data_IF_191803678284
#
_entry.id   IF_191803678284
#
_cell.length_a   1.000
_cell.length_b   1.000
_cell.length_c   1.000
_cell.angle_alpha   90.00
_cell.angle_beta   90.00
_cell.angle_gamma   90.00
#
_symmetry.space_group_name_H-M   'P 1'
#
loop_
_entity.id
_entity.type
_entity.pdbx_description
1 polymer ?
#
# COMPACT_ATOMS: atom_id res chain seq x y z
N UNK A 1 22.26 45.65 80.94
CA UNK A 1 21.94 44.13 80.34
C UNK A 1 20.89 44.45 79.50
N UNK A 2 20.96 44.22 78.55
CA UNK A 2 19.98 43.74 77.34
C UNK A 2 20.25 43.02 76.25
N UNK A 3 19.50 42.21 76.00
CA UNK A 3 19.75 41.25 74.90
C UNK A 3 18.27 41.26 74.13
N UNK A 4 19.18 41.41 72.97
CA UNK A 4 18.28 41.89 71.73
C UNK A 4 18.74 40.05 70.85
N UNK A 5 17.38 39.80 70.76
CA UNK A 5 16.48 38.61 70.13
C UNK A 5 16.93 39.10 68.45
N UNK A 6 17.33 38.28 67.46
CA UNK A 6 16.85 38.08 66.00
C UNK A 6 15.78 37.43 65.92
N UNK A 7 15.10 37.99 65.27
CA UNK A 7 14.50 37.72 64.54
C UNK A 7 14.94 36.74 63.12
N UNK A 8 14.44 35.78 62.54
CA UNK A 8 14.57 34.79 61.52
C UNK A 8 13.34 35.14 60.19
N UNK A 9 13.35 35.94 59.53
CA UNK A 9 12.64 35.93 58.68
C UNK A 9 12.90 34.75 57.33
N UNK A 10 12.01 34.27 57.14
CA UNK A 10 11.55 32.69 56.41
C UNK A 10 11.47 33.65 54.62
N UNK A 11 12.24 33.46 53.93
CA UNK A 11 11.60 33.92 52.62
C UNK A 11 11.21 32.40 51.99
N UNK A 12 9.83 32.39 51.93
CA UNK A 12 9.35 31.12 50.79
C UNK A 12 9.69 31.62 49.23
N UNK A 13 10.21 30.66 48.40
CA UNK A 13 10.39 31.11 47.11
C UNK A 13 9.21 30.02 46.60
N UNK A 14 8.19 31.12 45.94
CA UNK A 14 7.16 30.23 45.28
C UNK A 14 7.78 29.92 43.85
N UNK A 15 8.43 28.55 43.83
CA UNK A 15 8.40 27.99 42.42
C UNK A 15 6.95 27.90 41.75
N UNK A 16 7.03 29.06 40.41
CA UNK A 16 5.96 28.72 39.39
C UNK A 16 6.03 27.47 38.72
N UNK A 17 5.36 26.31 38.36
CA UNK A 17 5.88 25.63 37.42
C UNK A 17 4.79 26.04 36.12
N UNK A 18 5.64 26.45 35.45
CA UNK A 18 4.83 26.89 33.96
C UNK A 18 5.31 25.24 33.15
N UNK A 19 3.39 24.85 33.43
CA UNK A 19 3.32 24.10 32.59
C UNK A 19 2.97 24.72 30.99
N UNK A 20 4.27 24.68 30.21
CA UNK A 20 4.17 24.60 29.08
C UNK A 20 2.88 23.20 28.26
N UNK A 21 1.88 23.76 28.26
CA UNK A 21 0.69 22.77 27.54
C UNK A 21 1.40 23.57 25.76
N UNK A 22 2.34 22.89 25.20
CA UNK A 22 2.14 22.93 23.88
C UNK A 22 1.20 22.73 23.06
N UNK A 23 0.43 24.24 22.94
CA UNK A 23 -0.47 24.17 21.68
C UNK A 23 0.27 23.92 20.55
N UNK A 24 0.09 22.45 20.44
CA UNK A 24 0.32 21.89 18.43
C UNK A 24 -0.28 23.26 17.80
N UNK A 25 0.82 24.30 17.17
CA UNK A 25 0.36 25.21 16.49
C UNK A 25 0.18 24.32 15.13
N UNK A 26 -1.28 24.27 14.57
CA UNK A 26 -1.86 24.01 13.33
C UNK A 26 -0.71 24.16 12.38
N UNK A 27 0.23 23.25 11.39
CA UNK A 27 0.91 23.31 10.57
C UNK A 27 0.10 24.01 9.10
N UNK A 28 0.11 25.25 8.94
CA UNK A 28 -0.37 25.87 7.91
C UNK A 28 -0.15 25.24 6.29
N UNK A 29 1.01 24.44 6.47
CA UNK A 29 1.52 23.58 5.06
C UNK A 29 0.83 22.29 4.87
N UNK A 30 0.25 22.49 3.71
CA UNK A 30 0.00 21.31 3.03
C UNK A 30 0.47 20.25 2.23
N UNK A 31 0.02 19.08 2.10
CA UNK A 31 0.39 17.86 1.40
C UNK A 31 -0.96 17.56 0.28
N UNK A 32 -0.19 17.20 -0.84
CA UNK A 32 -0.90 16.59 -1.65
C UNK A 32 -0.70 15.07 -2.23
N UNK A 33 -1.67 14.14 -2.33
CA UNK A 33 -1.59 12.73 -2.55
C UNK A 33 -2.47 12.60 -3.71
N UNK A 34 -1.91 11.87 -5.12
CA UNK A 34 -2.28 11.63 -6.44
C UNK A 34 -2.55 10.25 -6.33
N UNK A 35 -3.15 9.70 -6.82
CA UNK A 35 -3.39 8.35 -6.96
C UNK A 35 -4.94 7.77 -8.12
N UNK A 36 -4.85 7.00 -8.91
CA UNK A 36 -5.17 6.44 -9.87
C UNK A 36 -6.97 5.81 -9.71
N UNK A 37 -7.15 5.25 -8.79
CA UNK A 37 -8.06 4.57 -8.26
C UNK A 37 -9.33 5.06 -7.07
N UNK A 38 -9.38 5.97 -6.79
CA UNK A 38 -9.67 6.48 -5.51
C UNK A 38 -10.58 5.94 -4.76
N UNK A 39 -12.11 5.12 -5.57
CA UNK A 39 -13.06 4.44 -4.78
C UNK A 39 -12.33 2.59 -4.46
N UNK A 40 -11.33 2.46 -5.26
CA UNK A 40 -11.01 1.41 -4.94
C UNK A 40 -11.07 1.00 -3.08
N UNK A 41 -11.68 -0.35 -2.96
CA UNK A 41 -11.00 -0.46 -1.05
C UNK A 41 -10.13 -0.53 -1.08
N UNK A 42 -8.67 -1.31 -1.57
CA UNK A 42 -7.76 -1.02 -0.87
C UNK A 42 -6.78 0.44 -1.22
N UNK A 43 -6.91 0.96 -2.21
CA UNK A 43 -7.28 2.66 -2.19
C UNK A 43 -8.00 3.55 -0.98
N UNK A 44 -9.18 3.14 -0.69
CA UNK A 44 -9.23 3.61 0.71
C UNK A 44 -8.73 3.28 1.77
N UNK A 45 -7.97 2.24 1.93
CA UNK A 45 -7.18 1.53 3.08
C UNK A 45 -6.12 2.58 2.91
N UNK A 46 -5.11 2.48 1.83
CA UNK A 46 -4.26 3.36 1.70
C UNK A 46 -4.48 4.96 2.01
N UNK A 47 -5.84 5.77 1.47
CA UNK A 47 -6.51 6.89 1.71
C UNK A 47 -6.21 7.26 3.38
N UNK A 48 -6.64 6.36 4.26
CA UNK A 48 -6.71 6.32 5.80
C UNK A 48 -5.74 6.59 6.41
N UNK A 49 -4.77 5.72 5.78
CA UNK A 49 -2.97 5.48 6.50
C UNK A 49 -2.48 7.26 6.23
N UNK A 50 -2.27 7.91 4.90
CA UNK A 50 -1.89 9.12 4.67
C UNK A 50 -3.04 9.83 5.29
N UNK A 51 -4.35 10.03 5.40
CA UNK A 51 -4.49 11.03 6.56
C UNK A 51 -4.82 11.02 7.91
N UNK A 52 -5.09 9.90 8.76
CA UNK A 52 -4.24 10.07 9.88
C UNK A 52 -3.44 10.21 10.44
N UNK A 53 -2.09 9.87 9.31
CA UNK A 53 -0.90 10.29 9.70
C UNK A 53 -0.51 12.55 9.30
N UNK A 54 -1.15 12.33 8.49
CA UNK A 54 -1.46 14.11 8.25
C UNK A 54 -2.51 14.60 9.51
N UNK A 55 -3.04 14.45 10.04
CA UNK A 55 -3.66 14.90 11.23
C UNK A 55 -2.96 14.89 12.17
N UNK A 56 -1.97 13.61 12.53
CA UNK A 56 -1.14 13.48 13.75
C UNK A 56 0.00 14.45 13.44
N UNK A 57 0.33 14.71 12.41
CA UNK A 57 1.56 15.71 12.31
C UNK A 57 0.66 17.01 11.81
N UNK A 58 -0.42 16.94 12.46
CA UNK A 58 -0.66 18.36 11.83
C UNK A 58 -1.25 19.19 11.03
N UNK A 59 -1.00 18.21 10.01
CA UNK A 59 -0.76 18.76 8.55
C UNK A 59 -2.23 19.21 7.59
N UNK A 60 -2.86 19.70 6.65
CA UNK A 60 -3.99 19.76 5.47
C UNK A 60 -3.72 19.18 4.50
N UNK A 61 -4.10 17.78 4.29
CA UNK A 61 -3.94 16.51 3.22
C UNK A 61 -5.15 16.94 2.70
N UNK A 62 -4.82 16.92 0.87
CA UNK A 62 -6.13 17.20 0.04
C UNK A 62 -5.35 15.37 -0.93
N UNK A 63 -6.24 14.29 -1.24
CA UNK A 63 -6.20 13.28 -2.11
C UNK A 63 -7.27 13.85 -3.18
N UNK A 64 -6.76 13.58 -4.61
CA UNK A 64 -6.61 13.69 -5.37
C UNK A 64 -7.04 12.46 -6.21
N UNK A 65 -7.14 12.09 -7.31
CA UNK A 65 -7.45 10.76 -8.24
C UNK A 65 -8.59 10.39 -8.97
N UNK A 66 -8.42 9.45 -9.77
CA UNK A 66 -9.79 8.98 -10.84
C UNK A 66 -11.09 8.41 -9.61
N UNK A 67 -12.26 8.89 -9.70
CA UNK A 67 -13.39 8.54 -8.75
C UNK A 67 -14.07 7.11 -9.83
N UNK A 68 -12.97 6.60 -9.69
CA UNK A 68 -13.45 4.49 -10.17
C UNK A 68 -12.95 3.91 -8.94
N UNK A 69 -13.60 2.56 -9.03
CA UNK A 69 -13.48 1.31 -8.18
C UNK A 69 -12.90 0.24 -9.54
N UNK A 70 -13.16 0.46 -10.53
CA UNK A 70 -12.64 -0.71 -11.31
C UNK A 70 -11.58 -0.10 -12.44
N UNK A 71 -11.63 1.10 -12.68
CA UNK A 71 -10.90 1.88 -13.64
C UNK A 71 -9.76 1.98 -13.58
N UNK A 72 -8.64 1.36 -14.17
CA UNK A 72 -7.00 1.67 -13.97
C UNK A 72 -7.16 3.02 -14.81
N UNK A 73 -6.68 4.52 -14.49
CA UNK A 73 -6.91 5.50 -14.94
C UNK A 73 -5.36 6.39 -15.08
N UNK A 74 -4.35 6.12 -14.55
CA UNK A 74 -3.10 6.47 -14.69
C UNK A 74 -3.42 7.60 -15.22
N UNK A 75 -3.64 7.95 -16.62
CA UNK A 75 -3.22 9.29 -17.35
C UNK A 75 -5.06 10.57 -16.59
N UNK A 76 -5.55 9.96 -16.61
CA UNK A 76 -6.80 11.07 -15.91
C UNK A 76 -6.97 11.39 -14.77
N UNK A 77 -6.10 11.16 -14.39
CA UNK A 77 -5.39 11.41 -12.57
C UNK A 77 -4.78 12.24 -13.14
N UNK A 78 -4.34 13.02 -14.23
CA UNK A 78 -2.84 13.96 -14.28
C UNK A 78 -3.77 14.94 -14.51
N UNK A 79 -4.43 15.22 -15.19
CA UNK A 79 -5.93 16.65 -14.96
C UNK A 79 -6.19 17.23 -13.54
N UNK A 80 -6.24 16.21 -12.48
CA UNK A 80 -6.95 16.23 -11.31
C UNK A 80 -5.99 17.03 -10.36
N UNK A 81 -4.87 16.03 -10.81
CA UNK A 81 -3.60 16.68 -9.58
C UNK A 81 -3.24 18.09 -10.09
N UNK A 82 -3.00 18.73 -11.64
CA UNK A 82 -3.08 19.96 -12.27
C UNK A 82 -3.76 20.75 -11.77
N UNK A 83 -5.37 20.46 -11.66
CA UNK A 83 -6.53 21.47 -11.08
C UNK A 83 -6.34 21.50 -10.24
N UNK A 84 -5.85 20.79 -9.10
CA UNK A 84 -5.82 20.53 -7.73
C UNK A 84 -4.75 21.71 -7.06
N UNK A 85 -3.21 21.64 -7.94
CA UNK A 85 -1.89 22.37 -7.67
C UNK A 85 -2.87 23.85 -8.65
N UNK A 86 -3.27 24.21 -9.51
CA UNK A 86 -3.56 25.38 -9.83
C UNK A 86 -4.22 26.64 -8.62
N UNK A 87 -5.60 25.89 -7.75
CA UNK A 87 -6.43 25.94 -7.19
C UNK A 87 -5.56 26.20 -5.17
N UNK A 88 -4.54 25.39 -4.96
CA UNK A 88 -4.39 25.16 -3.77
C UNK A 88 -2.32 25.06 -3.71
N UNK A 89 -2.00 26.07 -3.29
CA UNK A 89 -0.42 25.46 -2.78
C UNK A 89 0.19 24.98 -2.08
N UNK A 90 0.72 23.96 -2.46
CA UNK A 90 1.06 22.87 -1.87
C UNK A 90 2.68 22.86 -1.57
N UNK A 91 3.18 22.07 -0.02
CA UNK A 91 4.42 22.08 0.29
C UNK A 91 4.97 20.75 0.00
N UNK A 92 4.31 19.87 -0.35
CA UNK A 92 4.78 18.37 -1.15
C UNK A 92 3.61 17.71 -1.35
N UNK A 93 4.08 16.77 -2.80
CA UNK A 93 3.31 15.76 -2.94
C UNK A 93 3.86 14.55 -3.61
N UNK A 94 2.64 13.49 -2.76
CA UNK A 94 2.99 12.39 -2.99
C UNK A 94 2.07 12.02 -4.32
N UNK A 95 3.00 11.04 -5.17
CA UNK A 95 2.23 10.65 -6.38
C UNK A 95 2.71 9.10 -6.76
N UNK A 96 1.53 8.41 -7.08
CA UNK A 96 1.38 6.78 -7.33
C UNK A 96 2.35 7.14 -8.68
N UNK A 97 3.40 6.12 -8.39
CA UNK A 97 4.53 5.62 -9.90
C UNK A 97 4.69 4.64 -10.29
N UNK A 98 3.62 3.99 -10.86
CA UNK A 98 3.42 2.24 -11.00
C UNK A 98 4.10 2.33 -12.32
N UNK A 99 3.87 3.18 -13.07
CA UNK A 99 3.64 3.30 -14.73
C UNK A 99 4.76 4.29 -15.04
N UNK A 100 6.06 4.29 -15.20
CA UNK A 100 6.89 5.34 -16.59
C UNK A 100 6.25 5.87 -17.01
N UNK A 101 5.11 6.07 -17.76
CA UNK A 101 4.19 7.35 -18.27
C UNK A 101 3.58 8.61 -17.08
N UNK A 102 3.71 8.09 -16.07
CA UNK A 102 3.71 9.47 -15.00
C UNK A 102 5.41 9.98 -14.55
N UNK A 103 6.30 9.43 -14.91
CA UNK A 103 7.31 10.30 -14.93
C UNK A 103 7.67 11.58 -14.99
N UNK A 104 7.36 12.14 -16.76
CA UNK A 104 7.33 12.88 -16.98
C UNK A 104 6.45 14.16 -16.41
N UNK A 105 5.37 13.78 -15.83
CA UNK A 105 4.85 14.89 -14.68
C UNK A 105 5.47 15.06 -13.41
N UNK A 106 6.15 13.55 -12.66
CA UNK A 106 6.73 13.57 -11.41
C UNK A 106 7.84 14.80 -12.02
N UNK A 107 8.52 15.19 -12.74
CA UNK A 107 10.01 15.79 -13.30
C UNK A 107 9.81 17.29 -13.40
N UNK A 108 8.10 17.11 -14.30
CA UNK A 108 7.83 18.67 -14.43
C UNK A 108 7.42 19.21 -13.43
N UNK A 109 7.03 18.51 -11.91
CA UNK A 109 6.66 19.28 -10.74
C UNK A 109 7.77 19.72 -9.68
N UNK A 110 8.80 18.32 -10.16
CA UNK A 110 9.65 18.41 -9.25
C UNK A 110 10.85 19.83 -9.59
N UNK A 111 10.71 19.79 -11.35
CA UNK A 111 11.33 21.20 -12.09
C UNK A 111 10.65 22.71 -11.70
N UNK A 112 9.34 22.54 -11.09
CA UNK A 112 8.64 23.33 -10.69
C UNK A 112 8.96 23.89 -9.02
N UNK A 113 9.96 23.27 -8.60
CA UNK A 113 10.21 23.67 -7.11
C UNK A 113 9.19 22.47 -6.25
N UNK A 114 8.64 21.61 -6.57
CA UNK A 114 7.77 20.86 -5.48
C UNK A 114 8.71 19.61 -4.59
N UNK A 115 8.83 19.65 -3.61
CA UNK A 115 9.42 18.25 -3.38
C UNK A 115 8.28 16.83 -3.29
N UNK A 116 9.10 15.67 -4.20
CA UNK A 116 7.69 14.96 -5.05
C UNK A 116 8.22 13.22 -3.86
N UNK A 117 7.58 12.57 -3.60
CA UNK A 117 7.58 11.11 -3.00
C UNK A 117 6.52 10.69 -3.95
N UNK A 118 7.31 9.54 -4.50
CA UNK A 118 6.47 8.27 -4.72
C UNK A 118 6.11 6.79 -3.69
N UNK A 119 4.76 6.90 -3.94
CA UNK A 119 4.79 5.70 -2.98
C UNK A 119 4.16 4.63 -3.88
N UNK A 120 3.95 3.45 -3.47
CA UNK A 120 3.70 2.15 -3.90
C UNK A 120 4.53 1.36 -4.72
N UNK A 121 5.78 2.21 -5.32
CA UNK A 121 7.01 1.81 -6.25
C UNK A 121 7.94 2.32 -5.86
N UNK A 122 9.64 1.58 -5.78
CA UNK A 122 10.29 1.94 -5.51
C UNK A 122 11.12 1.97 -6.64
N UNK A 123 11.46 3.21 -7.62
CA UNK A 123 11.96 3.24 -8.52
C UNK A 123 13.63 3.51 -8.25
N UNK A 124 14.28 2.87 -9.23
CA UNK A 124 15.65 3.21 -9.01
C UNK A 124 16.28 4.46 -8.63
N UNK A 125 17.07 4.94 -7.79
CA UNK A 125 17.43 6.16 -7.67
C UNK A 125 17.99 6.84 -8.75
N UNK A 126 17.54 7.86 -9.12
CA UNK A 126 18.28 8.86 -10.71
C UNK A 126 17.27 7.84 -11.87
N UNK A 127 16.40 7.48 -11.86
CA UNK A 127 15.12 6.87 -12.74
C UNK A 127 14.24 8.14 -13.43
N UNK A 128 14.07 8.67 -12.04
CA UNK A 128 13.21 9.65 -12.05
C UNK A 128 13.35 11.13 -11.76
N UNK A 129 13.55 12.34 -13.15
CA UNK A 129 14.85 13.38 -12.14
C UNK A 129 13.29 14.44 -11.56
N UNK A 130 14.38 14.29 -10.48
CA UNK A 130 14.40 15.17 -9.17
C UNK A 130 13.17 14.68 -8.47
N UNK A 131 12.99 13.13 -8.28
CA UNK A 131 12.27 12.65 -7.47
C UNK A 131 13.03 12.57 -5.95
N UNK A 132 12.28 12.78 -4.75
CA UNK A 132 13.06 13.25 -3.79
C UNK A 132 13.61 11.59 -3.04
N UNK A 133 12.29 11.15 -2.98
CA UNK A 133 12.05 9.80 -2.35
C UNK A 133 10.98 8.72 -2.66
N UNK A 134 11.04 7.49 -2.26
CA UNK A 134 10.29 6.63 -2.67
C UNK A 134 9.95 5.45 -1.25
N UNK A 135 8.42 5.27 -1.63
CA UNK A 135 8.28 4.30 -0.15
C UNK A 135 6.81 3.64 -0.77
N UNK A 136 7.23 2.25 -0.67
CA UNK A 136 6.34 0.95 -0.74
C UNK A 136 6.84 0.01 -0.57
N UNK A 137 6.25 -1.03 -1.18
CA UNK A 137 6.42 -2.56 -1.04
C UNK A 137 7.79 -3.30 -1.24
N UNK A 138 8.85 -3.95 -0.90
CA UNK A 138 9.17 -4.56 -1.81
C UNK A 138 8.58 -5.84 -2.86
N UNK A 139 8.19 -5.49 -3.97
CA UNK A 139 7.48 -6.23 -4.96
C UNK A 139 7.94 -7.46 -4.75
N UNK A 140 9.33 -7.82 -5.28
CA UNK A 140 9.73 -8.84 -5.87
C UNK A 140 10.02 -9.84 -4.77
N UNK A 141 10.06 -9.36 -3.13
CA UNK A 141 10.02 -10.40 -1.85
C UNK A 141 9.08 -10.51 -1.83
N UNK A 142 7.53 -9.84 -2.15
CA UNK A 142 6.04 -10.30 -1.68
C UNK A 142 6.43 -11.30 -2.82
N UNK A 143 6.54 -11.23 -3.89
CA UNK A 143 6.10 -12.21 -5.14
C UNK A 143 6.63 -13.53 -4.78
N UNK A 144 7.95 -13.63 -4.47
CA UNK A 144 9.20 -14.52 -3.92
C UNK A 144 8.34 -15.26 -2.56
N UNK A 145 7.69 -14.48 -1.49
CA UNK A 145 6.83 -14.83 -0.43
C UNK A 145 5.70 -15.55 -0.91
N UNK A 146 5.11 -15.14 -1.44
CA UNK A 146 3.75 -15.78 -2.17
C UNK A 146 4.12 -17.25 -2.63
N UNK A 147 5.19 -17.32 -3.41
CA UNK A 147 5.84 -18.35 -4.43
C UNK A 147 6.31 -19.86 -3.30
N UNK A 148 6.78 -19.32 -2.12
CA UNK A 148 7.10 -20.01 -1.20
C UNK A 148 6.01 -20.58 -0.48
N UNK A 149 5.11 -19.95 0.17
CA UNK A 149 4.22 -20.43 0.82
C UNK A 149 3.08 -21.01 -0.16
N UNK A 150 3.01 -20.72 -1.65
CA UNK A 150 1.96 -21.65 -2.18
C UNK A 150 2.78 -23.23 -2.64
N UNK A 151 4.27 -23.45 -3.09
CA UNK A 151 5.07 -24.02 -3.30
C UNK A 151 5.10 -25.50 -2.05
N UNK A 152 5.12 -24.70 -1.06
CA UNK A 152 5.41 -25.57 0.42
C UNK A 152 3.71 -26.00 0.28
N UNK A 153 2.83 -25.77 0.13
CA UNK A 153 1.16 -25.32 0.45
C UNK A 153 1.12 -26.97 -0.50
N UNK A 154 1.26 -26.59 -1.44
CA UNK A 154 1.04 -27.44 -2.92
C UNK A 154 2.03 -28.79 -2.73
N UNK A 155 2.62 -29.04 -1.65
CA UNK A 155 3.97 -30.11 -1.92
C UNK A 155 5.11 -29.91 -2.53
N UNK A 156 5.56 -29.33 -3.05
CA UNK A 156 5.97 -28.97 -4.40
C UNK A 156 5.72 -29.53 -6.05
N UNK A 157 4.19 -29.71 -6.31
CA UNK A 157 3.90 -30.55 -7.56
C UNK A 157 2.81 -29.53 -7.57
N UNK A 158 1.99 -29.82 -8.69
CA UNK A 158 0.91 -29.20 -9.34
C UNK A 158 0.70 -28.30 -10.40
N UNK A 159 -0.36 -27.79 -10.90
CA UNK A 159 -0.22 -26.63 -11.69
C UNK A 159 -1.24 -25.22 -11.30
N UNK A 160 -0.21 -24.24 -11.38
CA UNK A 160 -0.37 -22.79 -10.89
C UNK A 160 -0.90 -21.95 -11.71
N UNK A 161 -2.57 -21.12 -12.09
CA UNK A 161 -2.69 -19.89 -12.63
C UNK A 161 -2.51 -18.97 -12.07
N UNK A 162 -1.57 -17.73 -12.70
CA UNK A 162 -1.24 -16.70 -12.64
C UNK A 162 -2.22 -15.70 -13.09
N UNK A 163 -2.46 -14.38 -12.42
CA UNK A 163 -3.22 -14.02 -13.43
C UNK A 163 -3.16 -12.03 -12.30
N UNK A 164 -3.47 -11.08 -13.25
CA UNK A 164 -3.44 -9.72 -12.56
C UNK A 164 -4.27 -8.93 -13.17
N UNK A 165 -4.41 -7.71 -12.48
CA UNK A 165 -5.46 -6.79 -13.03
C UNK A 165 -5.07 -5.89 -13.99
N UNK A 166 -4.03 -5.61 -14.17
CA UNK A 166 -3.26 -4.57 -15.20
C UNK A 166 -2.44 -5.21 -15.81
N UNK A 167 -1.70 -4.89 -16.92
CA UNK A 167 -0.37 -4.97 -17.33
C UNK A 167 0.21 -3.07 -16.47
N UNK A 168 1.15 -3.21 -15.59
CA UNK A 168 1.74 -2.64 -14.74
C UNK A 168 3.48 -3.03 -14.07
N UNK A 169 4.53 -1.89 -13.80
CA UNK A 169 5.66 -2.06 -13.22
C UNK A 169 5.19 -3.18 -11.96
N UNK A 170 4.21 -2.53 -11.25
CA UNK A 170 4.18 -3.79 -9.69
C UNK A 170 3.64 -4.71 -9.89
N UNK A 171 2.81 -5.10 -10.79
CA UNK A 171 1.86 -6.37 -10.68
C UNK A 171 2.85 -7.68 -11.42
N UNK A 172 3.86 -7.04 -12.56
CA UNK A 172 4.73 -7.52 -13.94
C UNK A 172 5.83 -8.19 -13.02
N UNK A 173 6.25 -7.12 -12.01
CA UNK A 173 7.39 -7.61 -11.10
C UNK A 173 7.10 -8.71 -10.24
N UNK A 174 5.85 -8.72 -9.80
CA UNK A 174 5.57 -9.71 -8.48
C UNK A 174 5.44 -11.05 -9.24
N UNK A 175 4.50 -11.32 -10.04
CA UNK A 175 4.35 -12.34 -11.10
C UNK A 175 5.08 -12.82 -11.55
N UNK A 176 6.46 -12.43 -12.09
CA UNK A 176 7.31 -12.58 -12.60
C UNK A 176 8.73 -12.95 -11.63
N UNK A 177 8.85 -12.37 -10.15
CA UNK A 177 9.10 -12.81 -8.76
C UNK A 177 8.42 -14.08 -8.44
N UNK A 178 7.31 -14.42 -8.74
CA UNK A 178 6.42 -15.64 -8.00
C UNK A 178 6.96 -16.74 -9.31
N UNK A 179 6.88 -16.49 -10.71
CA UNK A 179 7.08 -17.36 -11.51
C UNK A 179 8.98 -17.98 -11.19
N UNK A 180 9.59 -17.03 -11.43
CA UNK A 180 10.73 -17.09 -11.00
C UNK A 180 11.43 -18.17 -10.39
N UNK A 181 10.57 -17.95 -8.38
CA UNK A 181 10.97 -18.34 -7.58
C UNK A 181 10.38 -20.08 -7.43
N UNK A 182 9.04 -20.30 -8.36
CA UNK A 182 8.65 -21.22 -8.39
C UNK A 182 9.49 -21.89 -9.39
N UNK A 183 10.16 -21.72 -10.20
CA UNK A 183 10.73 -22.57 -11.04
C UNK A 183 11.69 -23.06 -10.36
N UNK A 184 12.74 -21.92 -9.35
CA UNK A 184 14.20 -22.31 -9.12
C UNK A 184 14.02 -23.41 -7.95
N UNK A 185 12.50 -23.44 -6.96
CA UNK A 185 12.38 -23.50 -5.43
C UNK A 185 11.33 -25.32 -5.66
N UNK A 186 10.84 -25.52 -7.17
CA UNK A 186 9.18 -26.38 -6.87
C UNK A 186 9.09 -27.07 -8.45
N UNK A 187 10.68 -27.30 -9.10
CA UNK A 187 10.75 -27.88 -9.91
C UNK A 187 9.56 -28.94 -10.93
N UNK A 188 8.86 -29.41 -9.92
CA UNK A 188 7.67 -30.05 -9.92
C UNK A 188 6.14 -29.71 -9.97
N UNK A 189 6.18 -28.12 -10.10
CA UNK A 189 5.10 -27.17 -9.92
C UNK A 189 5.07 -26.47 -11.87
N UNK A 190 4.35 -26.69 -12.24
CA UNK A 190 3.83 -25.62 -13.44
C UNK A 190 3.37 -24.90 -13.48
N UNK A 191 3.63 -23.26 -13.90
CA UNK A 191 3.18 -22.14 -13.83
C UNK A 191 2.48 -21.89 -15.19
N UNK A 192 0.77 -21.91 -15.31
CA UNK A 192 0.58 -21.34 -16.92
C UNK A 192 0.81 -19.76 -17.07
N UNK A 193 1.01 -19.61 -18.27
CA UNK A 193 1.24 -17.79 -18.55
C UNK A 193 0.29 -17.04 -18.00
N UNK A 194 0.90 -15.86 -17.32
CA UNK A 194 -0.27 -15.04 -16.70
C UNK A 194 -1.09 -14.67 -17.84
N UNK A 195 -1.93 -14.23 -17.08
CA UNK A 195 -3.16 -13.66 -17.73
C UNK A 195 -3.81 -12.28 -16.89
N UNK A 196 -4.56 -11.46 -17.95
CA UNK A 196 -4.86 -10.55 -17.02
C UNK A 196 -6.38 -10.96 -16.48
N UNK A 197 -6.91 -10.73 -15.50
CA UNK A 197 -7.98 -11.07 -15.20
C UNK A 197 -8.86 -9.34 -14.61
N UNK A 198 -8.57 -8.21 -14.95
CA UNK A 198 -9.27 -6.33 -14.50
C UNK A 198 -9.75 -6.60 -13.35
N UNK A 199 -10.04 -5.38 -13.17
CA UNK A 199 -10.55 -5.13 -11.81
C UNK A 199 -12.35 -5.15 -11.81
N UNK A 200 -13.02 -5.60 -13.07
CA UNK A 200 -14.15 -5.51 -12.82
C UNK A 200 -14.39 -7.16 -12.05
N UNK A 201 -15.42 -7.26 -11.21
CA UNK A 201 -15.56 -8.52 -10.77
C UNK A 201 -16.48 -9.66 -11.15
N UNK A 202 -17.41 -9.26 -11.75
CA UNK A 202 -17.75 -10.22 -12.73
C UNK A 202 -17.06 -11.17 -13.66
N UNK A 203 -16.65 -9.87 -14.83
CA UNK A 203 -15.31 -10.53 -15.57
C UNK A 203 -14.13 -10.93 -15.25
N UNK A 204 -13.58 -10.61 -14.39
CA UNK A 204 -13.06 -11.32 -13.08
C UNK A 204 -12.99 -13.04 -13.53
N UNK A 205 -14.10 -12.67 -12.21
CA UNK A 205 -14.48 -14.10 -12.08
C UNK A 205 -14.69 -15.21 -13.12
N UNK A 206 -15.59 -14.77 -14.28
CA UNK A 206 -15.82 -15.43 -15.86
C UNK A 206 -14.39 -16.16 -16.22
N UNK A 207 -13.57 -15.02 -16.25
CA UNK A 207 -12.47 -15.36 -16.55
C UNK A 207 -11.46 -16.51 -16.10
N UNK A 208 -11.53 -16.15 -14.34
CA UNK A 208 -10.96 -17.67 -13.36
C UNK A 208 -11.25 -18.44 -13.90
N UNK A 209 -13.02 -18.94 -14.14
CA UNK A 209 -14.09 -20.00 -14.14
C UNK A 209 -13.43 -20.87 -15.46
N UNK A 210 -13.44 -19.50 -17.05
CA UNK A 210 -12.64 -19.90 -18.21
C UNK A 210 -11.52 -20.74 -18.04
N UNK A 211 -10.04 -19.92 -17.19
CA UNK A 211 -9.16 -21.10 -16.77
C UNK A 211 -9.23 -22.41 -16.39
N UNK A 212 -10.20 -22.68 -15.28
CA UNK A 212 -10.21 -23.74 -14.31
C UNK A 212 -10.80 -25.09 -15.28
N UNK A 213 -11.63 -24.31 -16.01
CA UNK A 213 -12.69 -25.06 -17.30
C UNK A 213 -11.15 -25.88 -17.99
N UNK A 214 -10.92 -24.88 -18.53
CA UNK A 214 -9.22 -25.00 -19.72
C UNK A 214 -8.37 -26.05 -19.43
N UNK A 215 -7.87 -26.14 -17.50
CA UNK A 215 -6.81 -26.59 -17.44
C UNK A 215 -7.42 -27.09 -15.93
N UNK A 216 -7.95 -28.57 -15.84
CA UNK A 216 -8.45 -29.44 -15.01
C UNK A 216 -7.59 -29.88 -14.22
N UNK A 217 -5.95 -29.70 -14.63
CA UNK A 217 -5.01 -29.77 -13.57
C UNK A 217 -4.80 -28.59 -12.29
N UNK A 218 -4.90 -27.76 -12.67
CA UNK A 218 -4.68 -26.17 -11.94
C UNK A 218 -5.45 -26.57 -10.35
N UNK A 219 -4.27 -26.89 -9.86
CA UNK A 219 -4.66 -26.98 -8.23
C UNK A 219 -4.02 -25.57 -7.49
N UNK A 220 -3.50 -24.66 -8.15
CA UNK A 220 -2.94 -23.31 -7.24
C UNK A 220 -3.29 -22.32 -7.97
N UNK A 221 -3.68 -21.55 -7.43
CA UNK A 221 -3.99 -19.83 -7.90
C UNK A 221 -3.49 -18.79 -7.43
N UNK A 222 -2.60 -18.07 -8.01
CA UNK A 222 -2.11 -16.86 -7.68
C UNK A 222 -2.89 -15.61 -8.26
N UNK A 223 -3.03 -14.70 -7.52
CA UNK A 223 -3.38 -12.78 -8.08
C UNK A 223 -2.82 -12.13 -7.69
N UNK A 224 -1.97 -11.11 -8.29
CA UNK A 224 -1.76 -9.75 -8.33
C UNK A 224 -2.50 -8.75 -7.59
N UNK A 225 -3.64 -8.93 -7.59
CA UNK A 225 -4.68 -7.72 -7.66
C UNK A 225 -5.19 -7.68 -6.31
N UNK A 226 -5.82 -6.60 -5.80
CA UNK A 226 -6.40 -6.61 -4.67
C UNK A 226 -7.75 -7.33 -4.59
N UNK A 227 -8.27 -7.94 -5.83
CA UNK A 227 -10.06 -9.17 -5.99
C UNK A 227 -9.57 -9.81 -6.29
N UNK A 228 -8.35 -10.49 -6.43
CA UNK A 228 -8.10 -11.92 -6.68
C UNK A 228 -8.54 -12.96 -5.78
N UNK A 229 -8.52 -12.51 -4.74
CA UNK A 229 -9.06 -13.95 -3.61
C UNK A 229 -10.14 -13.52 -3.65
N UNK A 230 -10.93 -12.79 -4.19
CA UNK A 230 -12.65 -12.57 -4.22
C UNK A 230 -12.95 -13.54 -5.94
N UNK A 231 -12.15 -13.44 -6.91
CA UNK A 231 -12.19 -13.43 -8.02
C UNK A 231 -11.89 -14.81 -8.37
N UNK A 232 -11.02 -15.41 -7.54
CA UNK A 232 -10.42 -17.32 -7.33
C UNK A 232 -11.60 -18.00 -6.01
N UNK A 233 -11.92 -17.36 -5.30
CA UNK A 233 -12.36 -18.08 -4.31
C UNK A 233 -14.28 -18.05 -4.93
N UNK A 234 -15.03 -17.08 -5.82
CA UNK A 234 -15.90 -17.15 -6.58
C UNK A 234 -15.54 -18.22 -7.51
N UNK A 235 -14.64 -18.20 -8.60
CA UNK A 235 -14.83 -19.15 -9.68
C UNK A 235 -14.40 -20.48 -9.13
N UNK A 236 -13.95 -20.75 -8.31
CA UNK A 236 -13.44 -22.47 -7.16
C UNK A 236 -14.55 -22.64 -7.15
N UNK A 237 -15.87 -21.87 -6.33
CA UNK A 237 -16.80 -22.78 -5.88
C UNK A 237 -17.90 -22.81 -7.35
N UNK A 238 -18.20 -22.03 -7.93
CA UNK A 238 -18.62 -22.34 -9.42
C UNK A 238 -18.49 -23.36 -10.16
N UNK A 239 -16.86 -23.82 -9.98
CA UNK A 239 -16.56 -25.10 -10.74
C UNK A 239 -16.88 -26.05 -9.83
N UNK A 240 -16.96 -25.64 -9.00
CA UNK A 240 -16.95 -27.38 -7.86
C UNK A 240 -15.40 -27.89 -7.64
N UNK A 241 -14.52 -26.94 -7.95
CA UNK A 241 -12.97 -27.01 -7.40
C UNK A 241 -12.84 -26.91 -6.30
N UNK A 242 -11.85 -27.37 -6.01
CA UNK A 242 -10.38 -27.36 -4.72
C UNK A 242 -8.76 -26.54 -5.03
N UNK A 243 -8.70 -25.61 -5.37
CA UNK A 243 -7.99 -25.01 -5.75
C UNK A 243 -6.93 -24.04 -3.77
N UNK A 244 -5.96 -24.29 -4.24
CA UNK A 244 -4.88 -23.67 -3.08
C UNK A 244 -5.03 -21.76 -3.70
N UNK A 245 -5.10 -20.71 -2.76
CA UNK A 245 -5.83 -19.71 -3.65
C UNK A 245 -4.62 -18.81 -2.89
N UNK A 246 -3.96 -18.27 -3.19
CA UNK A 246 -3.25 -16.47 -2.52
C UNK A 246 -3.30 -15.38 -3.58
N UNK A 247 -3.55 -14.64 -2.76
CA UNK A 247 -3.92 -13.19 -3.64
C UNK A 247 -3.27 -11.81 -2.69
N UNK A 248 -3.77 -10.76 -2.95
CA UNK A 248 -3.18 -9.33 -2.33
C UNK A 248 -3.98 -8.88 -1.05
N UNK A 249 -3.80 -8.13 -0.64
CA UNK A 249 -4.56 -7.26 -0.02
C UNK A 249 -5.20 -7.64 1.39
N UNK A 250 -5.09 -7.23 2.79
CA UNK A 250 -5.55 -7.71 3.55
C UNK A 250 -6.84 -6.57 4.07
N UNK A 251 -7.51 -6.30 3.03
CA UNK A 251 -9.27 -5.92 3.18
C UNK A 251 -10.36 -7.30 4.09
N UNK A 252 -10.80 -6.32 4.34
CA UNK A 252 -11.85 -6.81 5.66
C UNK A 252 -12.50 -8.20 4.46
N UNK A 253 -13.15 -8.01 3.32
CA UNK A 253 -13.58 -9.10 2.79
C UNK A 253 -12.41 -10.22 2.16
N UNK A 254 -11.38 -9.87 2.18
CA UNK A 254 -10.24 -11.39 1.80
C UNK A 254 -9.57 -11.90 2.81
N UNK A 255 -9.80 -11.25 4.45
CA UNK A 255 -9.21 -11.52 5.61
C UNK A 255 -10.74 -12.97 5.68
N UNK A 256 -11.79 -12.53 5.55
CA UNK A 256 -13.06 -13.00 5.92
C UNK A 256 -13.39 -14.35 4.76
N UNK A 257 -12.56 -14.59 3.35
CA UNK A 257 -12.71 -15.49 2.42
C UNK A 257 -11.65 -16.27 3.36
N UNK A 258 -10.60 -16.33 3.96
CA UNK A 258 -9.33 -16.53 4.08
C UNK A 258 -9.67 -17.26 5.64
N UNK A 259 -10.21 -16.36 6.37
CA UNK A 259 -11.25 -17.01 7.56
C UNK A 259 -12.35 -18.29 7.82
N UNK A 260 -12.69 -18.43 6.32
CA UNK A 260 -13.92 -19.32 6.11
C UNK A 260 -13.25 -20.67 4.84
N UNK A 261 -11.66 -20.36 4.95
CA UNK A 261 -10.99 -21.42 4.49
C UNK A 261 -11.26 -21.62 2.68
N UNK A 262 -11.84 -20.90 2.08
CA UNK A 262 -12.11 -20.71 0.87
C UNK A 262 -10.73 -19.77 -0.16
N UNK A 263 -10.04 -19.23 1.10
CA UNK A 263 -8.56 -19.35 0.43
C UNK A 263 -7.69 -19.39 1.36
N UNK A 264 -6.46 -19.61 0.71
CA UNK A 264 -5.26 -20.28 1.80
C UNK A 264 -4.46 -18.98 2.63
N UNK A 265 -4.15 -17.85 2.17
CA UNK A 265 -3.08 -17.13 2.15
C UNK A 265 -3.76 -15.62 1.21
N UNK A 266 -2.83 -14.59 1.88
CA UNK A 266 -2.85 -13.43 1.45
C UNK A 266 -1.55 -12.64 1.84
N UNK A 267 -0.86 -11.91 0.55
CA UNK A 267 -0.15 -11.51 0.19
C UNK A 267 -0.15 -10.13 1.27
N UNK A 268 -0.02 -9.89 2.59
CA UNK A 268 -0.21 -8.56 2.93
C UNK A 268 0.57 -7.21 3.19
N UNK A 269 -0.03 -6.29 1.59
CA UNK A 269 0.44 -5.23 1.29
C UNK A 269 0.97 -4.00 2.53
N UNK A 270 1.72 -3.76 2.61
CA UNK A 270 2.03 -2.52 3.95
C UNK A 270 1.01 -1.56 3.33
N UNK A 271 -0.69 -1.53 3.10
CA UNK A 271 -0.97 -0.65 2.43
C UNK A 271 -1.13 0.83 3.29
N UNK A 272 -1.85 0.54 4.53
CA UNK A 272 -2.48 1.40 5.30
C UNK A 272 -0.71 2.51 6.08
N UNK A 273 0.39 1.31 6.00
CA UNK A 273 1.98 1.88 6.83
C UNK A 273 2.81 2.78 5.65
N UNK A 274 2.54 2.18 4.48
CA UNK A 274 3.26 2.63 3.36
C UNK A 274 2.46 4.39 3.29
N UNK A 275 1.31 4.71 3.34
CA UNK A 275 0.34 5.52 3.15
C UNK A 275 1.19 6.56 4.12
N UNK A 276 0.69 6.04 5.26
CA UNK A 276 1.52 7.09 6.82
C UNK A 276 3.33 7.02 6.56
N UNK A 277 3.85 6.00 5.65
CA UNK A 277 5.24 6.94 5.73
C UNK A 277 5.38 7.44 4.51
N UNK A 278 4.80 7.73 3.79
CA UNK A 278 4.38 8.87 2.21
C UNK A 278 4.23 10.40 3.29
N UNK A 279 3.00 10.24 4.07
CA UNK A 279 2.92 11.40 4.63
C UNK A 279 3.96 12.04 5.58
N UNK A 280 4.71 10.89 6.07
CA UNK A 280 5.98 11.74 6.78
C UNK A 280 7.59 11.86 6.28
N UNK A 281 7.20 11.06 5.34
CA UNK A 281 8.36 11.90 3.98
C UNK A 281 8.02 12.92 3.32
N UNK A 282 6.58 13.29 3.17
CA UNK A 282 6.65 14.64 2.93
C UNK A 282 6.54 15.71 3.43
N UNK A 283 5.83 15.67 4.70
CA UNK A 283 6.23 16.26 5.74
C UNK A 283 7.60 16.69 6.40
N UNK A 284 8.65 15.76 5.76
CA UNK A 284 10.06 16.11 5.80
C UNK A 284 10.84 16.50 5.24
N UNK A 285 10.42 16.64 4.09
CA UNK A 285 10.45 17.22 3.22
C UNK A 285 10.33 18.64 2.63
N UNK A 286 8.64 19.04 3.18
CA UNK A 286 8.17 20.51 3.22
C UNK A 286 8.98 21.04 4.57
N UNK A 287 9.45 20.46 5.35
CA UNK A 287 10.13 21.49 6.25
C UNK A 287 11.94 21.45 5.78
N UNK A 288 12.35 20.84 4.58
CA UNK A 288 13.59 21.23 4.47
C UNK A 288 14.86 20.47 5.29
N UNK A 289 13.85 18.93 6.20
CA UNK A 289 14.35 17.80 6.19
C UNK A 289 15.41 17.05 5.27
N UNK A 290 16.10 16.13 5.55
CA UNK A 290 16.61 14.97 4.60
C UNK A 290 15.85 14.05 5.06
N UNK A 291 15.93 13.21 3.26
CA UNK A 291 15.01 11.96 3.72
C UNK A 291 15.99 10.67 2.97
N UNK A 292 15.81 9.37 3.46
CA UNK A 292 16.29 8.18 2.97
C UNK A 292 15.53 8.77 1.20
N UNK A 293 15.89 7.90 -0.13
CA UNK A 293 15.58 7.85 -1.04
C UNK A 293 14.57 6.41 -1.35
N UNK A 294 15.20 5.64 -1.03
CA UNK A 294 14.33 4.72 -0.80
C UNK A 294 13.78 3.86 0.67
N UNK A 295 12.85 3.99 1.07
CA UNK A 295 12.25 3.18 2.46
C UNK A 295 11.00 1.85 1.66
N UNK A 296 11.49 0.94 1.84
CA UNK A 296 10.57 -0.27 1.34
C UNK A 296 10.15 -0.44 2.68
N UNK A 297 9.17 -1.21 2.63
CA UNK A 297 8.19 -1.57 3.44
C UNK A 297 8.11 -3.44 3.29
N UNK A 298 8.15 -4.35 4.18
CA UNK A 298 8.09 -6.12 3.82
C UNK A 298 6.95 -6.15 4.00
N UNK A 299 6.31 -7.33 2.80
CA UNK A 299 4.95 -8.08 2.52
C UNK A 299 4.85 -9.23 3.24
N UNK A 300 4.45 -9.65 4.32
CA UNK A 300 4.61 -11.09 4.78
C UNK A 300 2.82 -12.00 3.88
N UNK A 301 3.04 -12.99 3.44
CA UNK A 301 1.80 -14.22 3.47
C UNK A 301 1.57 -14.30 4.72
N UNK A 302 0.13 -13.85 5.18
CA UNK A 302 -0.17 -14.26 6.10
C UNK A 302 -1.31 -15.15 5.56
N UNK A 303 -2.01 -16.04 7.13
CA UNK A 303 -3.09 -17.16 6.74
C UNK A 303 -4.53 -17.21 7.70
N UNK A 304 -4.80 -17.80 7.73
CA UNK A 304 -6.31 -17.97 9.41
C UNK A 304 -5.14 -17.90 10.38
N UNK A 305 -4.30 -18.50 10.98
CA UNK A 305 -3.45 -17.54 11.97
C UNK A 305 -3.35 -16.39 12.56
N UNK A 306 -2.95 -15.38 11.20
CA UNK A 306 -2.45 -14.32 11.53
C UNK A 306 -3.29 -13.18 11.26
N UNK A 307 -5.08 -13.26 11.42
CA UNK A 307 -6.07 -12.67 10.60
C UNK A 307 -6.04 -11.76 12.10
N UNK A 308 -6.05 -11.86 13.10
CA UNK A 308 -6.75 -11.19 14.08
C UNK A 308 -5.91 -9.87 14.24
N UNK A 309 -4.86 -9.58 14.03
CA UNK A 309 -3.74 -8.91 13.70
C UNK A 309 -4.26 -7.98 12.80
N UNK A 310 -4.32 -8.18 11.78
CA UNK A 310 -5.31 -7.51 10.71
C UNK A 310 -6.40 -6.84 10.61
N UNK A 311 -7.35 -7.62 11.23
CA UNK A 311 -8.75 -7.65 11.43
C UNK A 311 -8.55 -5.81 12.82
N UNK A 312 -7.75 -6.06 13.34
CA UNK A 312 -7.57 -4.79 14.13
C UNK A 312 -6.72 -3.42 13.60
N UNK A 313 -6.41 -3.60 12.69
CA UNK A 313 -5.83 -3.14 11.93
C UNK A 313 -7.01 -2.08 10.82
N UNK A 314 -8.04 -2.75 10.30
CA UNK A 314 -8.75 -2.15 9.82
C UNK A 314 -9.90 -1.77 10.67
N UNK A 315 -10.18 -2.04 11.68
CA UNK A 315 -10.86 -1.81 12.75
C UNK A 315 -10.34 -0.42 13.12
N UNK A 316 -9.45 0.00 13.32
CA UNK A 316 -8.60 1.07 13.57
C UNK A 316 -8.93 1.60 13.17
N UNK A 317 -8.14 1.68 11.53
CA UNK A 317 -9.08 2.64 10.09
C UNK A 317 -10.30 3.09 10.09
N UNK A 318 -11.25 2.16 10.81
CA UNK A 318 -12.64 2.44 10.46
C UNK A 318 -13.09 1.63 9.02
N UNK A 319 -12.29 0.61 9.06
CA UNK A 319 -12.91 -0.59 7.85
C UNK A 319 -13.77 -1.57 8.00
#
# INVERSE_FOLDING_TARGET
MTRTTLGKAALFAAVALLSATGLSQANDKKLLWVQPMRDHPVHRLMQQGFLDKCKELGYTCEIVGNPSATQWDVAGTLPLAEAAIARTKFDAIGVYGPDPAIFPFISKLAHEGFPIVTWHVLPKEGTVDGLKAATGEDIANAGTNAAVAMGDKLGGKGVIAVTQGASNDTENAMSDAFRKTIAAKYPGIKVLDTQMEGFEPSAAEAKAVAILQGNPDVNGAFSTTGNGIQTWSGAARKADRKVVIIGMDYIRQNLDIVKKGDAYGIVAQPLYEESAKTAELLAALAEGKPVAYLTPLPAAVITAADLDKYYKILDSAGQ
#
